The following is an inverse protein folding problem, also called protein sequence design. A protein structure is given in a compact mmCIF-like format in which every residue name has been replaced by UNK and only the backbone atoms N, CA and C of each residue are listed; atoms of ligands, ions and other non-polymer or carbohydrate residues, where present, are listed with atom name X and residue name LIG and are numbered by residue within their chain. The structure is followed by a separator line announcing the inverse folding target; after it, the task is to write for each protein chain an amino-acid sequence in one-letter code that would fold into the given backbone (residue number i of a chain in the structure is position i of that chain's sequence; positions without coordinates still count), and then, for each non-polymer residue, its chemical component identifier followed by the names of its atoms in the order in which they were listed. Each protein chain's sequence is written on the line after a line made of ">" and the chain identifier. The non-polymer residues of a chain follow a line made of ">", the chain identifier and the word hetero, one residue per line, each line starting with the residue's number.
data_IF_552959658292
#
_entry.id   IF_552959658292
#
_cell.length_a   1.000
_cell.length_b   1.000
_cell.length_c   1.000
_cell.angle_alpha   90.00
_cell.angle_beta   90.00
_cell.angle_gamma   90.00
#
_symmetry.space_group_name_H-M   'P 1'
#
loop_
_entity.id
_entity.type
_entity.pdbx_description
1 polymer ?
#
# COMPACT_ATOMS: atom_id res chain seq x y z
N UNK A 1 -4.33 18.74 -3.16
CA UNK A 1 -4.34 17.91 -1.63
C UNK A 1 -5.66 18.32 -0.94
N UNK A 2 -6.43 19.34 -1.03
CA UNK A 2 -7.14 20.23 0.14
C UNK A 2 -9.10 18.99 0.26
N UNK A 3 -9.09 17.66 -0.32
CA UNK A 3 -10.50 17.15 -0.71
C UNK A 3 -10.53 16.02 0.19
N UNK A 4 -9.53 15.31 1.10
CA UNK A 4 -8.97 14.34 1.68
C UNK A 4 -9.32 14.96 3.34
N UNK A 5 -9.20 15.98 3.62
CA UNK A 5 -9.71 17.00 5.12
C UNK A 5 -11.07 17.12 5.77
N UNK A 6 -11.85 17.73 4.03
CA UNK A 6 -13.36 18.55 3.96
C UNK A 6 -13.40 17.16 4.41
N UNK A 7 -13.80 15.72 3.72
CA UNK A 7 -14.40 14.04 4.10
C UNK A 7 -14.19 13.89 5.35
N UNK A 8 -13.06 13.88 6.04
CA UNK A 8 -13.41 13.78 7.76
C UNK A 8 -13.87 14.63 8.45
N UNK A 9 -13.89 15.78 8.49
CA UNK A 9 -14.66 16.48 9.59
C UNK A 9 -15.89 16.21 9.28
N UNK A 10 -17.07 15.92 8.23
CA UNK A 10 -18.57 15.43 7.88
C UNK A 10 -18.65 14.19 8.16
N UNK A 11 -18.00 13.36 9.06
CA UNK A 11 -18.05 12.05 9.29
C UNK A 11 -18.23 12.00 11.03
N UNK A 12 -17.42 13.25 11.85
CA UNK A 12 -17.80 13.54 12.84
C UNK A 12 -18.57 13.85 13.53
N UNK A 13 -19.31 14.89 13.10
CA UNK A 13 -20.75 15.40 13.21
C UNK A 13 -21.81 14.13 12.79
N UNK A 14 -22.05 12.90 12.72
CA UNK A 14 -22.80 11.72 12.17
C UNK A 14 -23.13 10.97 13.32
N UNK A 15 -22.44 10.88 14.30
CA UNK A 15 -22.76 9.48 14.82
C UNK A 15 -23.65 9.76 16.39
N UNK A 16 -24.14 10.79 16.33
CA UNK A 16 -24.88 11.08 17.47
C UNK A 16 -26.21 10.49 16.97
N UNK A 17 -26.70 9.37 17.41
CA UNK A 17 -28.37 9.46 17.15
C UNK A 17 -28.98 8.05 17.08
N UNK A 18 -29.67 7.15 17.73
CA UNK A 18 -30.19 5.86 17.82
C UNK A 18 -31.00 5.18 16.56
N UNK A 19 -30.56 3.98 16.29
CA UNK A 19 -31.11 3.37 15.27
C UNK A 19 -33.32 3.50 15.28
N UNK A 20 -33.21 3.29 13.71
CA UNK A 20 -34.04 2.13 13.15
C UNK A 20 -33.51 2.05 11.77
N UNK A 21 -34.29 0.35 11.38
CA UNK A 21 -33.64 -0.14 10.02
C UNK A 21 -33.32 0.60 9.24
N UNK A 22 -31.82 0.70 8.61
CA UNK A 22 -30.67 1.72 7.61
C UNK A 22 -31.47 1.56 6.09
N UNK A 23 -32.07 1.96 5.94
CA UNK A 23 -32.60 2.27 4.04
C UNK A 23 -31.30 3.65 3.95
N UNK A 24 -30.12 2.75 3.19
CA UNK A 24 -29.06 3.20 2.48
C UNK A 24 -30.06 4.71 1.71
N UNK A 25 -29.79 5.61 1.96
CA UNK A 25 -29.74 6.80 0.90
C UNK A 25 -29.06 6.28 -0.46
N UNK A 26 -29.59 6.86 -1.31
CA UNK A 26 -28.91 7.22 -2.64
C UNK A 26 -27.19 7.53 -2.71
N UNK A 27 -27.31 8.81 -1.51
CA UNK A 27 -26.62 9.41 -1.79
C UNK A 27 -24.83 8.35 -0.80
N UNK A 28 -25.40 7.45 0.27
CA UNK A 28 -24.30 6.95 0.29
C UNK A 28 -24.38 5.80 0.00
N UNK A 29 -24.90 5.01 -0.94
CA UNK A 29 -24.77 4.21 -1.98
C UNK A 29 -23.62 4.73 -2.82
N UNK A 30 -23.95 5.78 -3.43
CA UNK A 30 -23.33 6.56 -4.48
C UNK A 30 -21.33 6.94 -3.91
N UNK A 31 -21.64 7.70 -2.62
CA UNK A 31 -20.14 7.84 -1.70
C UNK A 31 -19.29 6.39 -1.46
N UNK A 32 -20.49 5.12 -1.34
CA UNK A 32 -19.64 3.93 -0.53
C UNK A 32 -18.67 3.27 -2.33
N UNK A 33 -19.68 3.52 -3.37
CA UNK A 33 -19.44 3.40 -4.90
C UNK A 33 -18.14 4.20 -5.28
N UNK A 34 -17.75 5.56 -5.40
CA UNK A 34 -17.01 6.40 -5.19
C UNK A 34 -16.08 5.98 -4.55
N UNK A 35 -15.80 5.54 -3.65
CA UNK A 35 -15.00 5.05 -2.65
C UNK A 35 -14.05 3.57 -3.22
N UNK A 36 -15.11 2.98 -3.22
CA UNK A 36 -14.42 1.55 -3.70
C UNK A 36 -13.52 1.36 -4.86
N UNK A 37 -14.06 2.67 -6.19
CA UNK A 37 -13.20 2.49 -7.08
C UNK A 37 -12.24 3.55 -6.93
N UNK A 38 -11.86 4.12 -6.29
CA UNK A 38 -10.58 4.92 -5.81
C UNK A 38 -10.13 4.72 -5.00
N UNK A 39 -10.38 3.53 -4.19
CA UNK A 39 -9.27 2.45 -3.57
C UNK A 39 -8.85 1.79 -4.31
N UNK A 40 -9.65 0.99 -5.37
CA UNK A 40 -9.24 -0.22 -6.38
C UNK A 40 -8.38 0.78 -7.54
N UNK A 41 -8.21 2.31 -7.63
CA UNK A 41 -7.59 2.64 -8.42
C UNK A 41 -6.13 2.90 -7.60
N UNK A 42 -6.40 3.11 -6.55
CA UNK A 42 -4.65 3.42 -5.66
C UNK A 42 -4.09 2.17 -5.53
N UNK A 43 -4.93 1.03 -5.46
CA UNK A 43 -4.25 -0.69 -5.26
C UNK A 43 -3.75 -0.99 -6.49
N UNK A 44 -4.66 -0.96 -8.06
CA UNK A 44 -3.80 -0.87 -9.22
C UNK A 44 -2.65 -0.07 -9.63
N UNK A 45 -2.50 1.47 -9.34
CA UNK A 45 -1.14 2.02 -9.38
C UNK A 45 -0.16 1.59 -8.29
N UNK A 46 -0.23 1.50 -7.69
CA UNK A 46 0.84 0.38 -6.13
C UNK A 46 1.46 -0.50 -7.36
N UNK A 47 0.60 -1.76 -7.27
CA UNK A 47 0.98 -2.70 -8.26
C UNK A 47 1.76 -2.48 -9.34
N UNK A 48 1.45 -1.73 -10.26
CA UNK A 48 2.68 -0.77 -11.49
C UNK A 48 3.30 -0.91 -11.20
N UNK A 49 3.59 0.49 -10.37
CA UNK A 49 4.68 1.41 -10.15
C UNK A 49 5.72 0.19 -8.80
N UNK A 50 5.13 -0.92 -8.08
CA UNK A 50 6.19 -1.89 -7.95
C UNK A 50 6.75 -2.88 -8.88
N UNK A 51 5.44 -3.00 -10.05
CA UNK A 51 6.66 -3.51 -11.23
C UNK A 51 7.35 -3.13 -11.73
N UNK A 52 7.26 -1.87 -11.92
CA UNK A 52 7.82 -0.88 -12.54
C UNK A 52 9.27 -1.03 -12.20
N UNK A 53 9.41 -0.71 -10.77
CA UNK A 53 10.87 -0.72 -9.59
C UNK A 53 11.49 -1.73 -9.88
N UNK A 54 11.06 -3.01 -9.74
CA UNK A 54 11.18 -4.44 -9.94
C UNK A 54 12.00 -4.46 -11.30
N UNK A 55 11.70 -3.97 -12.16
CA UNK A 55 12.29 -3.88 -13.57
C UNK A 55 13.42 -2.91 -13.06
N UNK A 56 13.28 -2.16 -13.33
CA UNK A 56 14.57 -1.51 -13.36
C UNK A 56 15.66 -1.25 -12.11
N UNK A 57 15.38 -1.98 -10.93
CA UNK A 57 16.36 -2.68 -10.39
C UNK A 57 17.45 -3.89 -10.70
N UNK A 58 16.47 -4.82 -11.59
CA UNK A 58 17.18 -5.70 -12.38
C UNK A 58 17.67 -5.10 -13.56
N UNK A 59 17.09 -4.58 -14.48
CA UNK A 59 17.73 -3.75 -15.97
C UNK A 59 19.28 -3.17 -14.54
N UNK A 60 19.66 -2.76 -13.97
CA UNK A 60 20.67 -2.53 -13.17
C UNK A 60 21.93 -3.02 -12.50
N UNK A 61 21.47 -4.65 -12.79
CA UNK A 61 22.10 -5.69 -12.03
C UNK A 61 21.56 -6.27 -10.60
N UNK A 62 20.62 -5.73 -10.20
CA UNK A 62 19.85 -6.20 -8.89
C UNK A 62 19.50 -7.76 -9.06
N UNK A 63 19.67 -8.80 -8.25
CA UNK A 63 19.68 -9.88 -7.98
C UNK A 63 17.65 -9.91 -7.70
N UNK A 64 17.35 -10.96 -7.87
CA UNK A 64 16.06 -11.62 -7.64
C UNK A 64 15.66 -11.81 -6.33
N UNK A 65 17.33 -12.43 -5.78
CA UNK A 65 16.83 -12.29 -4.26
C UNK A 65 17.22 -11.08 -3.42
N UNK A 66 17.39 -9.93 -4.10
CA UNK A 66 17.96 -8.69 -3.23
C UNK A 66 16.42 -7.99 -2.65
N UNK A 67 16.66 -7.89 -1.10
CA UNK A 67 16.06 -7.66 -0.18
C UNK A 67 14.67 -6.69 -0.70
N UNK A 68 14.82 -5.53 -1.44
CA UNK A 68 13.95 -4.52 -1.99
C UNK A 68 13.29 -5.02 -3.00
N UNK A 69 13.83 -6.47 -3.60
CA UNK A 69 12.89 -7.41 -4.80
C UNK A 69 12.24 -7.90 -3.93
N UNK A 70 12.61 -8.59 -3.33
CA UNK A 70 11.66 -9.27 -2.35
C UNK A 70 10.38 -8.52 -1.35
N UNK A 71 10.74 -7.46 -0.88
CA UNK A 71 9.72 -6.79 -0.27
C UNK A 71 8.62 -6.07 -1.57
N UNK A 72 9.00 -5.72 -2.31
CA UNK A 72 8.45 -5.18 -3.87
C UNK A 72 7.18 -6.34 -4.08
N UNK A 73 7.66 -7.75 -4.27
CA UNK A 73 7.09 -8.81 -4.52
C UNK A 73 5.80 -9.07 -3.61
N UNK A 74 6.07 -8.79 -2.10
CA UNK A 74 5.18 -8.99 -1.03
C UNK A 74 4.36 -7.55 -0.68
N UNK A 75 4.78 -6.60 -1.15
CA UNK A 75 3.63 -4.89 -1.69
C UNK A 75 2.58 -5.77 -2.40
N UNK A 76 2.95 -6.18 -3.45
CA UNK A 76 2.34 -6.52 -4.93
C UNK A 76 1.09 -7.41 -4.43
N UNK A 77 1.90 -8.82 -3.68
CA UNK A 77 0.81 -9.62 -3.21
C UNK A 77 0.34 -9.63 -2.03
N UNK A 78 0.70 -8.32 -1.00
CA UNK A 78 -0.42 -7.72 -0.07
C UNK A 78 -1.66 -7.24 -1.08
N UNK A 79 -0.92 -5.98 -1.46
CA UNK A 79 -1.90 -5.59 -2.42
C UNK A 79 -2.78 -5.88 -2.94
N UNK A 80 -2.78 -7.26 -3.49
CA UNK A 80 -3.77 -7.99 -4.25
C UNK A 80 -4.92 -8.65 -3.44
N UNK A 81 -4.03 -9.65 -2.46
CA UNK A 81 -5.06 -10.00 -1.16
C UNK A 81 -6.49 -8.70 -0.58
N UNK A 82 -5.38 -7.65 -0.54
CA UNK A 82 -6.11 -6.55 0.33
C UNK A 82 -7.52 -6.28 -0.92
N UNK A 83 -7.38 -6.19 -2.05
CA UNK A 83 -7.92 -6.11 -2.97
C UNK A 83 -9.15 -6.98 -3.19
N UNK A 84 -8.85 -8.16 -3.34
CA UNK A 84 -9.71 -9.16 -3.09
C UNK A 84 -10.88 -9.50 -2.04
N UNK A 85 -10.23 -9.19 -0.31
CA UNK A 85 -10.69 -9.01 0.82
C UNK A 85 -12.13 -7.95 0.42
N UNK A 86 -12.27 -7.15 -0.58
CA UNK A 86 -13.51 -6.16 -0.46
C UNK A 86 -13.44 -5.46 0.87
N UNK A 87 -12.04 -5.14 1.39
CA UNK A 87 -12.45 -4.23 2.55
C UNK A 87 -13.30 -3.12 2.93
N UNK A 88 -14.22 -3.29 4.27
CA UNK A 88 -14.98 -1.88 4.83
C UNK A 88 -14.66 -1.09 5.80
N UNK A 89 -14.64 -0.06 5.67
CA UNK A 89 -14.98 0.36 6.65
C UNK A 89 -13.26 1.07 6.69
N UNK A 90 -12.62 1.14 7.95
CA UNK A 90 -11.40 1.63 8.30
C UNK A 90 -10.20 1.19 7.66
N UNK A 91 -10.06 0.04 7.68
CA UNK A 91 -9.29 -1.09 7.11
C UNK A 91 -9.06 -0.50 5.95
N UNK A 92 -10.10 -0.61 5.00
CA UNK A 92 -9.70 0.26 3.61
C UNK A 92 -9.19 1.62 3.51
N UNK A 93 -9.54 2.25 4.48
CA UNK A 93 -9.07 3.31 4.33
C UNK A 93 -7.08 3.54 4.42
N UNK A 94 -6.70 2.53 5.69
CA UNK A 94 -5.50 2.49 6.33
C UNK A 94 -4.73 1.73 4.85
N UNK A 95 -5.67 0.86 3.74
CA UNK A 95 -4.90 0.21 3.32
C UNK A 95 -4.73 1.00 1.94
N UNK A 96 -5.41 2.09 1.98
CA UNK A 96 -5.43 2.62 0.52
C UNK A 96 -4.48 3.91 0.36
N UNK A 97 -4.48 3.88 2.22
CA UNK A 97 -3.13 5.36 2.51
C UNK A 97 -2.30 4.76 2.40
N UNK A 98 -1.99 3.14 2.95
CA UNK A 98 -0.37 2.76 2.39
C UNK A 98 -0.28 2.41 1.16
N UNK A 99 -1.15 1.68 0.14
CA UNK A 99 -0.83 1.84 -1.20
C UNK A 99 -0.37 3.37 -1.71
N UNK A 100 -0.76 4.56 -0.94
CA UNK A 100 -0.29 5.90 -1.55
C UNK A 100 1.22 5.96 -1.17
N UNK A 101 1.16 5.73 0.35
CA UNK A 101 3.17 6.12 0.76
C UNK A 101 3.77 5.20 -0.54
N UNK A 102 3.25 4.01 -0.26
CA UNK A 102 4.35 2.50 -1.12
C UNK A 102 4.30 3.26 -2.41
N UNK A 103 3.31 3.49 -3.58
CA UNK A 103 3.07 3.98 -4.92
C UNK A 103 4.01 5.84 -4.85
N UNK A 104 4.45 6.92 -4.08
CA UNK A 104 5.12 8.00 -4.18
C UNK A 104 6.70 7.25 -3.32
N UNK A 105 6.80 5.89 -2.86
CA UNK A 105 8.45 5.73 -2.66
C UNK A 105 8.82 4.92 -4.02
N UNK A 106 8.27 3.63 -4.51
CA UNK A 106 8.67 3.37 -5.70
C UNK A 106 8.76 4.22 -6.87
N UNK A 107 8.12 5.33 -7.04
CA UNK A 107 8.40 6.70 -7.77
C UNK A 107 9.75 7.21 -7.57
N UNK A 108 10.03 7.42 -6.28
CA UNK A 108 11.21 7.86 -5.97
C UNK A 108 12.20 6.93 -6.55
N UNK A 109 12.04 6.03 -6.01
CA UNK A 109 13.50 4.91 -6.29
C UNK A 109 13.77 4.97 -7.84
N UNK A 110 12.51 4.10 -8.20
CA UNK A 110 12.80 4.70 -9.97
C UNK A 110 13.36 5.55 -10.46
N UNK A 111 12.76 6.92 -9.93
CA UNK A 111 13.35 8.15 -10.80
C UNK A 111 14.87 8.58 -10.34
N UNK A 112 15.20 7.64 -8.95
CA UNK A 112 16.46 7.98 -8.84
C UNK A 112 17.63 7.25 -9.72
N UNK A 113 16.86 5.78 -9.57
CA UNK A 113 18.16 4.97 -10.72
C UNK A 113 17.82 5.02 -11.75
N UNK A 114 16.70 5.32 -12.52
CA UNK A 114 17.09 6.29 -13.85
C UNK A 114 18.19 7.42 -14.16
N UNK A 115 18.12 8.32 -12.91
CA UNK A 115 18.34 9.99 -13.19
C UNK A 115 20.13 9.23 -13.05
N UNK A 116 20.55 8.55 -12.08
CA UNK A 116 21.71 8.29 -11.59
C UNK A 116 22.60 7.06 -12.26
N UNK A 117 21.74 6.22 -13.00
CA UNK A 117 21.83 4.93 -14.09
C UNK A 117 22.66 4.00 -13.10
N UNK A 118 22.21 4.13 -11.96
CA UNK A 118 23.13 2.92 -10.42
C UNK A 118 22.21 2.51 -9.80
N UNK A 119 22.44 1.00 -9.45
CA UNK A 119 21.67 0.45 -8.24
C UNK A 119 21.82 1.33 -7.12
N UNK A 120 20.50 1.20 -6.25
CA UNK A 120 20.35 1.70 -5.14
C UNK A 120 21.33 0.87 -3.94
N UNK A 121 22.03 1.89 -3.43
CA UNK A 121 22.72 1.17 -2.76
C UNK A 121 22.64 1.70 -1.34
N UNK A 122 22.42 1.02 -0.05
CA UNK A 122 21.73 1.55 0.92
C UNK A 122 23.07 1.44 2.20
N UNK A 123 23.66 2.32 2.78
CA UNK A 123 24.55 2.77 3.24
C UNK A 123 25.28 3.84 3.88
N UNK A 124 25.58 4.15 4.51
CA UNK A 124 26.04 5.26 5.46
C UNK A 124 26.71 6.52 4.73
N UNK A 125 25.60 7.80 5.02
CA UNK A 125 25.68 9.20 5.10
C UNK A 125 24.98 9.77 3.16
N UNK A 126 24.90 8.90 2.40
CA UNK A 126 24.97 9.21 1.08
C UNK A 126 23.17 9.86 0.78
N UNK A 127 22.21 9.24 1.16
CA UNK A 127 20.56 9.26 0.53
C UNK A 127 20.09 8.73 1.46
N UNK A 128 19.90 10.02 2.41
CA UNK A 128 18.85 10.16 3.46
C UNK A 128 17.43 9.83 3.06
N UNK A 129 16.74 10.23 1.93
CA UNK A 129 15.60 10.28 1.63
C UNK A 129 15.30 8.88 0.93
N UNK A 130 16.35 8.08 -0.10
CA UNK A 130 16.06 6.69 -0.01
C UNK A 130 16.07 5.63 0.96
N UNK A 131 16.92 5.93 1.84
CA UNK A 131 17.05 5.02 3.35
C UNK A 131 15.57 5.38 4.13
N UNK A 132 15.09 6.94 4.10
CA UNK A 132 13.77 6.96 4.46
C UNK A 132 12.41 6.51 3.50
N UNK A 133 12.78 5.89 2.61
CA UNK A 133 11.53 5.14 1.44
C UNK A 133 11.99 3.73 1.71
N UNK A 134 12.96 3.47 2.45
CA UNK A 134 12.82 2.16 2.74
C UNK A 134 12.33 1.79 3.66
N UNK A 135 12.94 2.35 4.72
CA UNK A 135 12.09 2.58 6.37
C UNK A 135 10.28 2.18 6.55
N UNK A 136 9.91 3.57 5.55
CA UNK A 136 8.47 3.44 5.02
C UNK A 136 7.91 2.78 4.19
N UNK A 137 8.58 1.97 3.39
CA UNK A 137 8.14 0.99 2.85
C UNK A 137 8.18 -0.31 3.87
N UNK A 138 9.18 -0.93 4.65
CA UNK A 138 9.28 -1.77 5.53
C UNK A 138 8.03 -1.55 6.39
N UNK A 139 7.70 -0.26 7.30
CA UNK A 139 7.03 -0.24 7.81
C UNK A 139 5.46 -0.20 7.34
N UNK A 140 5.13 -0.09 6.06
CA UNK A 140 3.67 -0.04 5.48
C UNK A 140 3.59 -1.69 5.02
N UNK A 141 4.75 -2.25 4.58
CA UNK A 141 4.28 -3.71 4.44
C UNK A 141 3.95 -4.48 6.19
N UNK A 142 4.68 -4.08 7.38
CA UNK A 142 4.15 -4.47 8.32
C UNK A 142 2.50 -4.42 8.54
N UNK A 143 2.37 -3.06 8.73
CA UNK A 143 1.02 -2.57 8.16
C UNK A 143 -0.36 -3.44 7.51
N UNK A 144 0.42 -3.74 6.21
CA UNK A 144 -0.21 -4.19 5.31
C UNK A 144 -0.64 -5.74 5.83
N UNK A 145 0.64 -6.48 6.06
CA UNK A 145 0.72 -7.84 6.49
C UNK A 145 -0.02 -7.78 8.00
N UNK A 146 -0.34 -7.05 8.86
CA UNK A 146 -0.98 -7.03 10.15
C UNK A 146 -2.56 -6.88 9.42
N UNK A 147 -2.66 -6.04 8.38
CA UNK A 147 -4.48 -5.99 8.04
C UNK A 147 -4.56 -7.14 7.48
N UNK A 148 -4.02 -8.19 6.76
CA UNK A 148 -4.30 -9.24 6.06
C UNK A 148 -4.36 -10.27 7.24
N UNK A 149 -3.58 -10.48 8.45
CA UNK A 149 -3.52 -11.18 9.60
C UNK A 149 -4.71 -11.21 10.17
N UNK A 150 -5.24 -10.38 10.32
CA UNK A 150 -6.72 -9.56 11.30
C UNK A 150 -7.78 -10.34 9.73
N UNK A 151 -7.90 -10.07 8.95
CA UNK A 151 -8.49 -10.98 8.13
C UNK A 151 -8.60 -12.17 7.53
N UNK A 152 -9.72 -13.13 7.87
CA UNK A 152 -9.20 -14.64 7.56
C UNK A 152 -8.82 -15.05 6.40
N UNK A 153 -8.03 -14.73 5.51
CA UNK A 153 -7.26 -14.60 4.65
C UNK A 153 -6.35 -16.02 4.97
N UNK A 154 -6.13 -17.21 4.11
CA UNK A 154 -5.03 -17.76 4.03
C UNK A 154 -3.78 -17.77 3.61
N UNK A 155 -3.00 -17.76 4.11
CA UNK A 155 -1.30 -17.39 4.33
C UNK A 155 -1.11 -18.27 2.70
N UNK A 156 -0.09 -17.57 1.99
CA UNK A 156 0.51 -18.24 1.18
C UNK A 156 1.92 -19.37 1.63
N UNK A 157 2.30 -20.04 1.02
CA UNK A 157 3.41 -20.84 1.46
C UNK A 157 4.89 -19.66 1.51
N UNK A 158 4.94 -18.99 0.83
CA UNK A 158 6.04 -18.07 0.95
C UNK A 158 5.53 -16.71 2.21
N UNK A 159 4.19 -17.53 2.85
CA UNK A 159 4.52 -16.07 3.88
C UNK A 159 4.30 -17.00 5.66
N UNK A 160 4.52 -17.93 4.92
CA UNK A 160 4.47 -18.79 6.78
C UNK A 160 6.17 -19.28 6.69
N UNK A 161 6.99 -19.00 5.25
CA UNK A 161 8.30 -19.25 5.68
C UNK A 161 9.15 -18.31 5.83
N UNK A 162 8.42 -16.58 5.85
CA UNK A 162 8.86 -15.41 6.21
C UNK A 162 8.41 -14.96 7.50
N UNK A 163 6.75 -15.55 8.22
CA UNK A 163 6.91 -14.93 9.32
C UNK A 163 7.63 -16.21 10.17
N UNK A 164 8.03 -17.71 9.93
CA UNK A 164 9.01 -18.40 10.63
C UNK A 164 10.39 -18.46 10.98
N UNK A 165 11.14 -17.02 10.23
CA UNK A 165 12.15 -16.54 9.97
C UNK A 165 12.57 -15.18 10.73
N UNK A 166 11.65 -14.64 11.28
CA UNK A 166 11.69 -13.37 12.37
C UNK A 166 11.62 -13.46 13.95
#
# INVERSE_FOLDING_TARGET
>A
MMGMTLLLLKQQTLQGGTHPVRKRSLAQILVRRGWKMQTKKQMTKCISNEADLICELLKHGAKATDGIIQQSSMIRMCTLSLMHLQLQGFHAIDAAAAMVGITKECKLMCDWIKKEDKLITFGFFTRHRLEECRLIRIRTLDVMLSILKGSSFPPSKMWLDLVANN
#
